data_IF_357959909527
#
_entry.id   IF_357959909527
#
_cell.length_a   1.000
_cell.length_b   1.000
_cell.length_c   1.000
_cell.angle_alpha   90.00
_cell.angle_beta   90.00
_cell.angle_gamma   90.00
#
_symmetry.space_group_name_H-M   'P 1'
#
loop_
_entity.id
_entity.type
_entity.pdbx_description
1 polymer ?
#
# COMPACT_ATOMS: atom_id res chain seq x y z
N UNK A 1 -34.02 12.57 -56.32
CA UNK A 1 -34.02 12.38 -54.56
C UNK A 1 -33.02 11.14 -54.52
N UNK A 2 -31.97 11.49 -54.14
CA UNK A 2 -30.93 10.57 -53.76
C UNK A 2 -30.69 10.98 -52.02
N UNK A 3 -30.65 9.88 -51.80
CA UNK A 3 -30.73 9.12 -50.44
C UNK A 3 -28.90 9.48 -49.91
N UNK A 4 -28.70 10.04 -49.11
CA UNK A 4 -26.91 9.71 -48.80
C UNK A 4 -27.27 8.98 -47.04
N UNK A 5 -26.70 8.50 -47.56
CA UNK A 5 -26.57 7.02 -46.41
C UNK A 5 -25.44 7.71 -45.58
N UNK A 6 -25.04 7.87 -44.37
CA UNK A 6 -24.44 8.30 -43.73
C UNK A 6 -24.01 7.32 -42.95
N UNK A 7 -22.55 6.70 -43.03
CA UNK A 7 -22.26 5.47 -42.10
C UNK A 7 -21.18 5.81 -41.06
N UNK A 8 -22.10 6.10 -39.71
CA UNK A 8 -21.11 6.50 -38.61
C UNK A 8 -19.96 5.35 -38.56
N UNK A 9 -18.83 5.59 -38.63
CA UNK A 9 -17.54 4.96 -38.14
C UNK A 9 -17.36 5.16 -36.74
N UNK A 10 -17.91 3.70 -35.79
CA UNK A 10 -17.71 3.93 -34.52
C UNK A 10 -16.21 3.78 -34.00
N UNK A 11 -15.25 4.84 -34.10
CA UNK A 11 -14.07 4.55 -33.52
C UNK A 11 -13.71 4.02 -32.09
N UNK A 12 -13.63 2.78 -31.77
CA UNK A 12 -13.51 2.24 -30.66
C UNK A 12 -12.42 2.61 -29.94
N UNK A 13 -12.38 3.22 -28.96
CA UNK A 13 -11.24 3.55 -28.28
C UNK A 13 -11.24 1.98 -27.58
N UNK A 14 -9.99 1.46 -27.82
CA UNK A 14 -9.47 0.49 -27.26
C UNK A 14 -8.87 1.47 -26.13
N UNK A 15 -9.68 1.25 -24.52
CA UNK A 15 -9.21 1.53 -23.12
C UNK A 15 -8.19 0.65 -23.16
N UNK A 16 -6.87 1.02 -22.97
CA UNK A 16 -5.89 0.56 -22.24
C UNK A 16 -5.96 0.31 -20.97
N UNK A 17 -6.37 -1.00 -20.31
CA UNK A 17 -7.29 -1.08 -19.09
C UNK A 17 -6.19 -0.16 -17.76
N UNK A 18 -6.79 1.06 -17.54
CA UNK A 18 -6.41 1.50 -16.21
C UNK A 18 -6.87 0.17 -15.11
N UNK A 19 -5.78 -0.01 -14.34
CA UNK A 19 -6.34 -0.82 -13.27
C UNK A 19 -7.26 -0.04 -11.95
N UNK A 20 -8.66 -0.67 -11.87
CA UNK A 20 -9.10 0.16 -11.34
C UNK A 20 -8.48 0.69 -9.40
N UNK A 21 -8.57 1.40 -9.58
CA UNK A 21 -7.96 2.32 -7.93
C UNK A 21 -9.20 2.87 -6.71
N UNK A 22 -9.56 2.25 -6.38
CA UNK A 22 -10.52 2.78 -5.46
C UNK A 22 -9.86 3.40 -3.99
N UNK A 23 -8.56 3.77 -4.01
CA UNK A 23 -8.16 4.24 -3.13
C UNK A 23 -6.53 4.86 -3.38
N UNK A 24 -6.63 6.13 -2.73
CA UNK A 24 -4.88 6.57 -2.81
C UNK A 24 -4.42 6.62 -1.40
N UNK A 25 -2.98 6.95 -1.22
CA UNK A 25 -1.89 7.01 0.07
C UNK A 25 -2.49 8.48 0.04
N UNK A 26 -2.53 8.30 1.40
CA UNK A 26 -2.11 10.35 2.42
C UNK A 26 -0.68 10.24 2.40
N UNK A 27 -0.88 9.08 4.02
CA UNK A 27 -0.01 9.32 4.78
C UNK A 27 0.47 8.04 5.31
N UNK A 28 1.54 7.55 6.21
CA UNK A 28 1.91 6.71 6.84
C UNK A 28 2.08 6.95 8.30
N UNK A 29 1.91 6.43 9.35
CA UNK A 29 2.40 6.01 11.08
C UNK A 29 3.18 5.00 10.82
N UNK A 30 5.02 5.09 10.64
CA UNK A 30 5.53 3.96 11.34
C UNK A 30 5.01 3.23 12.65
N UNK A 31 5.46 2.07 12.83
CA UNK A 31 5.33 1.17 13.86
C UNK A 31 6.01 2.00 15.42
N UNK A 32 5.45 1.39 16.33
CA UNK A 32 6.37 1.96 17.53
C UNK A 32 7.68 1.55 17.82
N UNK A 33 7.89 2.67 17.95
CA UNK A 33 9.95 2.48 18.31
C UNK A 33 10.51 2.56 16.68
N UNK A 34 10.05 2.68 16.07
CA UNK A 34 10.91 3.32 14.37
C UNK A 34 11.89 4.49 14.56
N UNK A 35 12.32 4.90 14.19
CA UNK A 35 13.18 5.76 15.00
C UNK A 35 13.31 6.47 13.14
N UNK A 36 13.11 7.80 12.77
CA UNK A 36 13.82 8.41 11.70
C UNK A 36 14.68 8.86 11.32
N UNK A 37 14.90 8.04 10.12
CA UNK A 37 16.79 7.86 9.64
C UNK A 37 17.37 9.02 9.00
N UNK A 38 16.17 9.82 8.61
CA UNK A 38 16.60 11.47 7.76
C UNK A 38 15.59 10.60 6.10
N UNK A 39 15.98 11.28 5.52
CA UNK A 39 15.25 11.52 3.67
C UNK A 39 16.17 10.88 2.77
N UNK A 40 15.89 10.72 1.99
CA UNK A 40 16.12 9.64 0.81
C UNK A 40 17.01 11.01 -0.13
N UNK A 41 18.12 10.63 -0.62
CA UNK A 41 18.76 11.32 -1.13
C UNK A 41 19.10 11.66 -2.68
N UNK A 42 18.50 12.42 -3.58
CA UNK A 42 18.29 12.42 -4.85
C UNK A 42 19.64 11.21 -5.41
N UNK A 43 19.25 10.07 -6.61
CA UNK A 43 20.35 9.77 -6.88
C UNK A 43 21.30 10.55 -8.21
N UNK A 44 22.35 10.43 -8.46
CA UNK A 44 23.52 11.18 -9.10
C UNK A 44 22.85 10.01 -10.64
N UNK A 45 22.17 11.09 -11.48
CA UNK A 45 21.95 10.93 -12.90
C UNK A 45 20.44 11.02 -13.44
N UNK A 46 19.61 11.57 -12.82
CA UNK A 46 18.53 12.48 -12.92
C UNK A 46 17.22 12.43 -11.85
N UNK A 47 16.29 12.71 -12.30
CA UNK A 47 15.44 12.86 -11.10
C UNK A 47 14.64 11.68 -10.56
N UNK A 48 14.83 11.69 -9.66
CA UNK A 48 14.67 10.76 -8.23
C UNK A 48 13.02 10.56 -7.90
N UNK A 49 11.89 10.11 -7.85
CA UNK A 49 11.05 10.19 -7.73
C UNK A 49 10.32 10.05 -5.74
N UNK A 50 11.64 9.41 -5.62
CA UNK A 50 11.56 9.21 -4.17
C UNK A 50 12.51 10.20 -3.60
N UNK A 51 12.98 11.19 -4.17
CA UNK A 51 14.08 12.17 -3.42
C UNK A 51 13.32 12.69 -2.01
N UNK A 52 13.36 12.91 -1.43
CA UNK A 52 13.43 13.68 0.03
C UNK A 52 12.13 12.80 0.94
N UNK A 53 12.11 11.63 0.31
CA UNK A 53 10.86 10.64 1.41
C UNK A 53 11.32 10.41 2.35
N UNK A 54 10.84 10.44 3.68
CA UNK A 54 11.36 10.43 4.66
C UNK A 54 11.70 8.57 5.05
N UNK A 55 12.91 8.22 5.24
CA UNK A 55 13.23 7.51 6.05
C UNK A 55 12.71 7.15 7.61
N UNK A 56 12.36 5.28 7.89
CA UNK A 56 12.12 5.75 9.78
C UNK A 56 12.77 3.83 9.08
N UNK A 57 13.10 4.10 10.53
CA UNK A 57 13.79 2.45 10.68
C UNK A 57 13.46 1.60 12.20
N UNK A 58 13.44 0.65 11.91
CA UNK A 58 12.55 -0.13 13.30
C UNK A 58 14.00 -1.93 13.12
N UNK A 59 14.09 -1.69 14.61
CA UNK A 59 15.23 -2.99 14.94
C UNK A 59 14.20 -4.04 15.69
N UNK A 60 13.01 -4.78 14.98
CA UNK A 60 12.26 -5.09 15.00
C UNK A 60 12.77 -7.28 15.76
N UNK A 61 12.23 -7.69 16.67
CA UNK A 61 13.10 -9.19 16.92
C UNK A 61 12.18 -10.38 16.02
N UNK A 62 12.72 -11.33 15.67
CA UNK A 62 12.27 -12.50 14.96
C UNK A 62 11.12 -12.91 15.68
N UNK A 63 9.65 -12.96 15.01
CA UNK A 63 8.43 -13.30 15.59
C UNK A 63 7.60 -11.96 16.00
N UNK A 64 7.94 -10.71 16.08
CA UNK A 64 7.39 -9.67 16.94
C UNK A 64 6.47 -9.37 16.36
N UNK A 65 5.47 -8.92 16.82
CA UNK A 65 4.00 -8.75 15.93
C UNK A 65 4.13 -6.79 16.25
N UNK A 66 4.71 -6.40 15.05
CA UNK A 66 4.51 -5.36 14.55
C UNK A 66 3.24 -4.82 14.05
N UNK A 67 3.06 -3.57 14.69
CA UNK A 67 1.96 -2.55 13.44
C UNK A 67 1.92 -0.94 13.24
N UNK A 68 0.96 -0.70 11.63
CA UNK A 68 1.59 0.18 11.23
C UNK A 68 0.37 0.70 10.89
N UNK A 69 -0.04 1.85 10.43
CA UNK A 69 -1.11 3.31 9.64
C UNK A 69 -0.88 3.32 8.82
N UNK A 70 -1.70 3.36 7.59
CA UNK A 70 -1.80 4.27 6.76
C UNK A 70 -2.94 4.77 6.32
N UNK A 71 -2.79 6.07 6.41
CA UNK A 71 -4.20 7.10 5.67
C UNK A 71 -4.25 6.92 3.93
N UNK A 72 -5.57 6.57 3.98
CA UNK A 72 -6.14 6.42 2.40
C UNK A 72 -7.07 7.30 2.51
N UNK A 73 -7.21 7.50 1.15
CA UNK A 73 -8.34 8.11 0.48
C UNK A 73 -8.73 7.43 -0.48
N UNK A 74 -10.96 7.20 -0.11
CA UNK A 74 -11.23 6.93 -0.75
C UNK A 74 -11.89 7.24 -2.32
N UNK A 75 -11.35 7.12 -3.21
CA UNK A 75 -11.92 7.69 -4.74
C UNK A 75 -12.72 7.58 -5.23
N UNK A 76 -13.26 6.41 -4.80
CA UNK A 76 -14.92 6.22 -5.16
C UNK A 76 -16.31 7.00 -4.59
N UNK A 77 -17.37 7.38 -5.48
CA UNK A 77 -17.96 7.92 -4.65
C UNK A 77 -19.46 7.38 -4.32
N UNK A 78 -19.14 6.05 -3.46
CA UNK A 78 -19.53 5.11 -2.63
C UNK A 78 -18.92 4.78 -1.24
N UNK A 79 -19.26 4.37 -0.64
CA UNK A 79 -18.53 4.20 0.90
C UNK A 79 -18.20 2.67 0.54
N UNK A 80 -16.66 2.81 1.60
CA UNK A 80 -15.94 1.42 0.70
C UNK A 80 -15.52 1.09 2.75
N UNK A 81 -15.63 -0.54 2.87
CA UNK A 81 -15.18 -0.94 3.50
C UNK A 81 -14.12 -1.71 3.72
N UNK A 82 -13.04 -1.35 4.34
CA UNK A 82 -11.52 -2.45 4.21
C UNK A 82 -11.93 -3.40 4.92
N UNK A 83 -12.06 -4.95 4.39
CA UNK A 83 -12.23 -5.90 5.08
C UNK A 83 -11.31 -6.91 5.83
N UNK A 84 -9.95 -6.42 5.15
CA UNK A 84 -9.19 -7.04 5.58
C UNK A 84 -7.51 -7.00 4.64
N UNK A 85 -6.42 -7.49 4.98
CA UNK A 85 -5.27 -7.46 3.91
C UNK A 85 -5.21 -8.42 3.78
N UNK A 86 -4.49 -8.59 2.72
CA UNK A 86 -3.93 -10.25 2.14
C UNK A 86 -2.99 -10.38 2.20
N UNK A 87 -2.97 -11.54 3.18
CA UNK A 87 -1.32 -12.30 3.38
C UNK A 87 -0.95 -13.53 2.55
N UNK A 88 0.35 -12.66 2.25
CA UNK A 88 1.18 -13.01 1.42
C UNK A 88 2.44 -13.56 1.99
N UNK A 89 2.38 -15.07 2.34
CA UNK A 89 2.96 -15.96 2.99
C UNK A 89 4.53 -15.83 2.31
N UNK A 90 3.90 -16.39 0.48
CA UNK A 90 5.18 -16.43 0.25
C UNK A 90 5.84 -15.12 -0.49
N UNK A 91 5.63 -14.19 0.12
CA UNK A 91 6.17 -12.84 -0.39
C UNK A 91 7.50 -12.59 0.31
N UNK A 92 8.76 -12.57 -0.38
CA UNK A 92 10.06 -12.14 -0.14
C UNK A 92 10.13 -11.26 0.95
N UNK A 93 9.06 -10.68 1.85
CA UNK A 93 9.44 -9.78 3.02
C UNK A 93 9.79 -10.46 3.99
N UNK A 94 10.24 -9.06 4.98
CA UNK A 94 10.42 -9.70 6.32
C UNK A 94 9.32 -9.41 7.22
N UNK A 95 8.52 -8.68 6.56
CA UNK A 95 7.12 -8.21 7.49
C UNK A 95 5.63 -9.72 6.32
N UNK A 96 5.40 -10.03 7.03
CA UNK A 96 3.69 -11.05 6.57
C UNK A 96 2.70 -10.28 7.25
N UNK A 97 1.76 -9.42 6.83
CA UNK A 97 0.71 -8.85 7.65
C UNK A 97 -0.05 -10.03 7.45
N UNK A 98 -0.91 -9.80 8.40
CA UNK A 98 -1.96 -10.70 9.21
C UNK A 98 -3.80 -9.93 9.34
N UNK A 99 -3.59 -8.83 10.20
CA UNK A 99 -5.14 -8.36 9.81
C UNK A 99 -5.26 -6.63 9.91
N UNK A 100 -5.69 -6.28 9.55
CA UNK A 100 -6.55 -4.70 9.98
C UNK A 100 -7.45 -4.80 11.67
N UNK A 101 -6.02 -4.08 12.38
CA UNK A 101 -7.07 -4.07 13.60
C UNK A 101 -8.11 -3.66 13.92
N UNK A 102 -8.36 -3.65 14.83
CA UNK A 102 -9.99 -3.73 15.05
C UNK A 102 -11.48 -3.72 14.42
N UNK A 103 -10.93 -4.70 13.33
CA UNK A 103 -12.06 -5.11 11.89
C UNK A 103 -12.14 -4.08 10.98
N UNK A 104 -12.98 -4.48 10.05
CA UNK A 104 -13.17 -3.63 8.99
C UNK A 104 -13.63 -1.83 9.65
N UNK A 105 -12.87 -1.21 8.54
CA UNK A 105 -12.75 0.08 8.59
C UNK A 105 -14.11 0.90 7.44
N UNK A 106 -14.96 1.28 8.11
CA UNK A 106 -15.70 2.27 7.06
C UNK A 106 -15.29 3.38 6.69
N UNK A 107 -14.85 4.08 5.05
CA UNK A 107 -14.40 5.03 5.09
C UNK A 107 -15.60 5.12 3.87
N UNK A 108 -16.43 6.86 4.20
CA UNK A 108 -16.96 7.11 3.30
C UNK A 108 -16.30 8.03 1.63
N UNK A 109 -17.54 8.39 0.92
CA UNK A 109 -16.98 8.70 -0.27
C UNK A 109 -16.48 9.90 -0.28
N UNK A 110 -15.16 10.50 -0.97
CA UNK A 110 -14.13 10.91 -0.91
C UNK A 110 -13.59 11.02 0.06
N UNK A 111 -13.42 10.37 1.33
CA UNK A 111 -12.80 11.11 2.80
C UNK A 111 -11.60 10.39 2.88
N UNK A 112 -10.98 10.50 4.10
CA UNK A 112 -9.42 9.87 4.32
C UNK A 112 -10.21 9.27 5.57
N UNK A 113 -9.39 8.10 6.09
CA UNK A 113 -9.93 6.83 6.68
C UNK A 113 -8.31 6.41 6.84
N UNK A 114 -8.14 5.94 8.57
CA UNK A 114 -7.10 5.09 8.75
C UNK A 114 -7.31 3.83 8.98
N UNK A 115 -5.95 3.05 8.70
CA UNK A 115 -6.05 1.68 8.42
C UNK A 115 -4.90 1.22 9.34
N UNK A 116 -4.73 0.31 9.95
CA UNK A 116 -3.92 -0.05 11.33
C UNK A 116 -3.72 -1.21 10.58
N UNK A 117 -2.39 -1.71 10.33
CA UNK A 117 -1.95 -2.88 9.77
C UNK A 117 -1.16 -3.65 10.60
N UNK A 118 -1.57 -4.59 11.12
CA UNK A 118 -1.00 -5.57 12.02
C UNK A 118 -0.29 -6.82 11.32
N UNK A 119 0.65 -7.29 11.42
CA UNK A 119 1.61 -8.52 10.83
C UNK A 119 2.60 -9.08 12.04
N UNK A 120 3.76 -10.44 11.55
CA UNK A 120 4.72 -10.54 12.17
C UNK A 120 6.09 -10.67 11.74
N UNK A 121 7.09 -10.21 11.94
CA UNK A 121 8.41 -9.96 11.57
C UNK A 121 9.25 -11.38 11.59
N UNK A 122 9.23 -11.93 10.06
CA UNK A 122 10.18 -12.87 9.72
C UNK A 122 11.53 -12.59 9.18
N UNK A 123 12.37 -12.22 10.20
CA UNK A 123 13.16 -11.31 9.63
C UNK A 123 14.78 -12.49 9.36
N UNK A 124 14.73 -13.58 10.40
CA UNK A 124 15.78 -14.51 10.36
C UNK A 124 16.39 -14.90 8.77
N UNK A 125 15.77 -15.06 7.97
CA UNK A 125 16.20 -15.46 6.59
C UNK A 125 17.05 -13.79 5.69
N UNK A 126 16.91 -12.92 6.44
CA UNK A 126 17.96 -11.51 6.03
C UNK A 126 18.87 -11.14 7.02
N UNK A 127 19.18 -12.02 8.01
CA UNK A 127 19.93 -11.17 8.79
C UNK A 127 21.40 -10.57 8.29
N UNK A 128 21.51 -9.71 9.13
CA UNK A 128 22.09 -8.62 8.55
C UNK A 128 22.18 -7.45 8.01
N UNK A 129 20.32 -7.50 7.07
CA UNK A 129 20.16 -6.80 5.69
C UNK A 129 19.36 -5.88 6.40
N UNK A 130 19.29 -4.67 5.72
CA UNK A 130 17.86 -3.86 5.91
C UNK A 130 16.95 -3.91 4.90
N UNK A 131 15.95 -4.32 4.68
CA UNK A 131 14.70 -4.99 4.46
C UNK A 131 13.60 -3.55 4.17
N UNK A 132 13.06 -3.17 3.41
CA UNK A 132 11.78 -2.33 3.22
C UNK A 132 10.73 -3.05 3.57
N UNK A 133 9.89 -2.09 4.20
CA UNK A 133 7.96 -2.35 4.70
C UNK A 133 7.72 -2.50 3.39
N UNK A 134 7.08 -3.32 2.76
CA UNK A 134 6.24 -3.44 1.47
C UNK A 134 4.50 -2.89 2.24
N UNK A 135 4.15 -1.51 0.94
CA UNK A 135 2.54 -1.54 1.71
C UNK A 135 1.71 -2.58 1.77
N UNK A 136 0.53 -2.60 1.92
CA UNK A 136 -0.59 -3.58 1.94
C UNK A 136 -0.82 -3.58 1.00
N UNK A 137 -1.77 -4.81 0.67
CA UNK A 137 -2.54 -5.35 0.16
C UNK A 137 -3.78 -5.16 0.23
N UNK A 138 -4.92 -4.29 0.30
CA UNK A 138 -5.76 -4.43 0.89
C UNK A 138 -6.91 -4.42 0.53
N UNK A 139 -7.70 -5.29 0.98
CA UNK A 139 -9.19 -6.25 0.92
C UNK A 139 -10.50 -5.16 1.12
N UNK A 140 -11.26 -4.93 -0.37
CA UNK A 140 -12.23 -4.05 0.13
C UNK A 140 -13.12 -4.00 -0.67
N UNK A 141 -14.58 -3.54 -0.35
CA UNK A 141 -15.77 -3.43 -0.54
C UNK A 141 -16.26 -2.04 -0.93
N UNK A 142 -17.13 -2.32 -2.05
CA UNK A 142 -17.82 -1.00 -2.65
C UNK A 142 -19.15 -1.73 -3.41
N UNK A 143 -20.41 -0.99 -2.39
CA UNK A 143 -21.41 -1.48 -3.59
C UNK A 143 -21.98 -2.91 -3.85
N UNK A 144 -21.36 -4.01 -3.44
CA UNK A 144 -21.32 -5.19 -3.59
C UNK A 144 -20.41 -5.95 -4.35
N UNK A 145 -19.51 -4.75 -4.73
CA UNK A 145 -17.96 -5.11 -5.63
C UNK A 145 -17.07 -5.27 -4.77
N UNK A 146 -15.88 -6.63 -4.92
CA UNK A 146 -14.57 -6.67 -4.20
C UNK A 146 -13.34 -6.35 -5.10
N UNK A 147 -12.72 -5.61 -4.32
CA UNK A 147 -11.61 -5.38 -5.01
C UNK A 147 -10.33 -5.57 -3.80
N UNK A 148 -8.61 -6.06 -4.05
CA UNK A 148 -7.76 -6.07 -3.97
C UNK A 148 -6.85 -5.35 -4.19
N UNK A 149 -6.47 -4.10 -3.42
CA UNK A 149 -5.40 -2.88 -3.90
C UNK A 149 -4.27 -3.24 -3.02
N UNK A 150 -2.98 -2.98 -4.21
CA UNK A 150 -1.38 -2.92 -2.79
C UNK A 150 -1.52 -1.07 -2.72
N UNK A 151 -1.37 -0.64 -1.70
CA UNK A 151 -1.17 0.80 -1.09
C UNK A 151 0.50 0.86 -1.25
N UNK A 152 0.42 1.80 -1.56
CA UNK A 152 2.15 2.57 -1.42
C UNK A 152 2.33 3.10 -0.20
N UNK A 153 3.23 3.27 0.71
CA UNK A 153 3.59 3.49 1.91
C UNK A 153 4.54 5.05 1.61
N UNK A 154 3.54 6.29 1.75
CA UNK A 154 3.98 7.52 1.36
C UNK A 154 5.49 7.82 1.99
N UNK A 155 6.30 6.73 2.84
CA UNK A 155 7.54 7.06 3.39
C UNK A 155 8.18 5.37 3.63
N UNK A 156 9.66 5.35 3.59
CA UNK A 156 10.14 4.48 3.52
C UNK A 156 10.09 3.93 4.84
N UNK A 157 9.91 2.53 5.84
CA UNK A 157 9.99 2.07 6.25
C UNK A 157 11.16 0.91 6.53
N UNK A 158 11.89 0.68 7.07
CA UNK A 158 13.45 -0.19 6.84
C UNK A 158 13.16 -0.94 8.27
N UNK A 159 13.12 -1.85 8.13
CA UNK A 159 13.21 -2.81 9.15
C UNK A 159 14.88 -3.37 9.14
N UNK A 160 15.74 -3.24 10.19
CA UNK A 160 16.70 -3.60 10.22
C UNK A 160 16.94 -5.30 11.10
N UNK A 161 17.10 -5.49 10.08
CA UNK A 161 16.71 -7.46 10.64
C UNK A 161 18.66 -7.57 11.19
N UNK A 162 18.74 -8.03 12.69
CA UNK A 162 20.08 -8.52 13.09
C UNK A 162 20.68 -9.83 13.00
N UNK A 163 21.49 -9.88 12.74
CA UNK A 163 22.39 -11.10 12.59
C UNK A 163 22.26 -11.84 14.09
N UNK A 164 21.95 -13.20 13.58
CA UNK A 164 22.06 -14.42 14.72
C UNK A 164 20.27 -14.60 15.36
N UNK A 165 20.02 -15.09 14.20
CA UNK A 165 18.53 -16.37 14.69
C UNK A 165 18.54 -17.89 14.61
#
# INVERSE_FOLDING_TARGET
MRRVAATLLALGLASCGATEQWVEPVGVEPPAGAEAAGKRAERQGGPDPDAGEEIFRLRPREGESIAYSVTIRNLTDEPISITGVKADEDRDGAFVPKAVAGGPVEIAAGSEGRVEVEGTVRGCRFGGQTVPLAGPELQMRSGGDELTQQVELGARIELVVEEGC
#
